data_IF_860161666219
#
_entry.id   IF_860161666219
#
_cell.length_a   1.000
_cell.length_b   1.000
_cell.length_c   1.000
_cell.angle_alpha   90.00
_cell.angle_beta   90.00
_cell.angle_gamma   90.00
#
_symmetry.space_group_name_H-M   'P 1'
#
loop_
_entity.id
_entity.type
_entity.pdbx_description
1 polymer ?
#
# COMPACT_ATOMS: atom_id res chain seq x y z
N UNK A 1 -35.15 20.63 -50.47
CA UNK A 1 -35.23 20.54 -49.08
C UNK A 1 -36.25 19.38 -48.31
N UNK A 2 -35.68 18.31 -48.63
CA UNK A 2 -36.40 16.52 -48.56
C UNK A 2 -36.63 16.46 -47.32
N UNK A 3 -38.03 16.50 -46.60
CA UNK A 3 -38.30 15.71 -45.44
C UNK A 3 -37.48 14.71 -45.11
N UNK A 4 -36.40 14.39 -43.80
CA UNK A 4 -36.27 12.89 -43.64
C UNK A 4 -37.40 12.39 -42.91
N UNK A 5 -37.47 11.25 -43.36
CA UNK A 5 -38.80 10.03 -42.79
C UNK A 5 -38.21 10.04 -41.21
N UNK A 6 -39.76 9.99 -40.76
CA UNK A 6 -39.85 9.85 -38.91
C UNK A 6 -39.08 8.55 -38.74
N UNK A 7 -39.13 7.54 -39.78
CA UNK A 7 -38.45 6.44 -39.13
C UNK A 7 -36.76 6.15 -38.77
N UNK A 8 -36.24 6.79 -39.63
CA UNK A 8 -35.09 7.52 -40.47
C UNK A 8 -34.23 7.93 -38.68
N UNK A 9 -35.56 8.53 -37.94
CA UNK A 9 -34.83 9.35 -36.70
C UNK A 9 -34.77 8.14 -35.42
N UNK A 10 -35.98 7.12 -35.58
CA UNK A 10 -35.85 6.07 -34.63
C UNK A 10 -34.36 4.87 -34.51
N UNK A 11 -34.43 4.78 -35.84
CA UNK A 11 -33.31 3.86 -36.24
C UNK A 11 -31.83 4.32 -35.42
N UNK A 12 -31.78 5.95 -36.07
CA UNK A 12 -30.46 6.59 -35.10
C UNK A 12 -30.80 6.41 -33.94
N UNK A 13 -31.65 6.74 -33.16
CA UNK A 13 -31.51 6.51 -31.37
C UNK A 13 -31.50 5.24 -31.30
N UNK A 14 -31.72 4.10 -31.82
CA UNK A 14 -31.65 2.76 -31.80
C UNK A 14 -30.41 2.63 -31.52
N UNK A 15 -29.81 2.84 -32.86
CA UNK A 15 -28.28 2.96 -32.88
C UNK A 15 -27.41 3.94 -31.65
N UNK A 16 -27.78 4.94 -31.72
CA UNK A 16 -26.78 5.30 -30.03
C UNK A 16 -27.07 5.11 -29.00
N UNK A 17 -28.01 4.43 -28.84
CA UNK A 17 -28.44 3.82 -27.39
C UNK A 17 -27.65 2.55 -26.77
N UNK A 18 -27.17 1.86 -28.09
CA UNK A 18 -26.52 0.69 -28.27
C UNK A 18 -24.74 0.90 -27.83
N UNK A 19 -24.43 2.00 -27.75
CA UNK A 19 -23.10 2.45 -27.13
C UNK A 19 -22.76 1.84 -25.61
N UNK A 20 -22.35 0.39 -26.18
CA UNK A 20 -21.45 -0.55 -25.16
C UNK A 20 -21.12 0.20 -23.93
N UNK A 21 -22.13 -0.22 -22.75
CA UNK A 21 -21.54 0.23 -21.57
C UNK A 21 -19.78 0.28 -21.42
N UNK A 22 -19.06 1.31 -20.79
CA UNK A 22 -17.68 1.51 -21.19
C UNK A 22 -16.86 0.99 -20.20
N UNK A 23 -17.27 -0.54 -20.03
CA UNK A 23 -16.62 -1.58 -19.61
C UNK A 23 -15.21 -1.82 -20.44
N UNK A 24 -15.14 -1.29 -21.68
CA UNK A 24 -13.72 -1.52 -22.37
C UNK A 24 -12.72 -0.99 -22.46
N UNK A 25 -13.14 0.49 -21.39
CA UNK A 25 -12.43 1.61 -21.32
C UNK A 25 -11.92 1.67 -19.61
N UNK A 26 -12.81 0.86 -19.06
CA UNK A 26 -12.52 0.34 -17.49
C UNK A 26 -11.47 -0.65 -17.36
N UNK A 27 -11.82 -1.44 -17.81
CA UNK A 27 -10.27 -3.14 -18.47
C UNK A 27 -9.50 -2.40 -18.71
N UNK A 28 -9.58 -1.64 -20.20
CA UNK A 28 -7.96 -0.64 -20.12
C UNK A 28 -7.55 0.30 -19.65
N UNK A 29 -8.23 0.82 -18.19
CA UNK A 29 -7.81 1.37 -17.04
C UNK A 29 -6.81 0.69 -15.92
N UNK A 30 -7.99 -0.30 -15.72
CA UNK A 30 -7.57 -1.13 -14.49
C UNK A 30 -6.32 -1.93 -15.55
N UNK A 31 -6.14 -2.66 -16.58
CA UNK A 31 -5.23 -3.29 -16.93
C UNK A 31 -3.39 -2.77 -17.40
N UNK A 32 -3.62 -1.26 -17.11
CA UNK A 32 -2.13 -0.50 -16.77
C UNK A 32 -1.33 -1.12 -15.67
N UNK A 33 -1.68 -2.29 -14.87
CA UNK A 33 -0.91 -3.06 -13.94
C UNK A 33 -0.37 -2.01 -13.10
N UNK A 34 -0.03 -0.74 -13.01
CA UNK A 34 0.28 0.48 -12.03
C UNK A 34 -0.81 0.36 -11.13
N UNK A 35 -2.34 0.51 -12.00
CA UNK A 35 -3.37 1.16 -10.93
C UNK A 35 -3.34 -0.18 -10.13
N UNK A 36 -3.04 -1.69 -10.29
CA UNK A 36 -3.70 -2.80 -9.91
C UNK A 36 -3.13 -3.25 -8.81
N UNK A 37 -2.06 -2.58 -8.67
CA UNK A 37 -0.55 -2.85 -7.93
C UNK A 37 -1.02 -1.69 -6.25
N UNK A 38 -1.03 -0.52 -6.98
CA UNK A 38 -1.32 0.02 -5.62
C UNK A 38 -2.88 -0.09 -4.98
N UNK A 39 -3.87 -0.86 -5.69
CA UNK A 39 -5.07 -0.83 -5.41
C UNK A 39 -4.96 -2.19 -4.30
N UNK A 40 -4.30 -2.91 -4.84
CA UNK A 40 -4.17 -3.97 -3.39
C UNK A 40 -3.40 -3.96 -2.86
N UNK A 41 -2.75 -2.92 -2.51
CA UNK A 41 -1.81 -2.49 -1.57
C UNK A 41 -2.36 -1.84 -0.38
N UNK A 42 -3.35 -0.99 -0.97
CA UNK A 42 -4.64 -0.30 -0.42
C UNK A 42 -5.49 -1.20 0.71
N UNK A 43 -5.35 -1.99 -0.19
CA UNK A 43 -7.06 -2.95 0.48
C UNK A 43 -6.12 -4.03 0.94
N UNK A 44 -5.13 -4.80 0.99
CA UNK A 44 -4.35 -5.19 2.47
C UNK A 44 -4.35 -4.47 3.59
N UNK A 45 -3.68 -2.83 3.22
CA UNK A 45 -3.13 -2.34 4.08
C UNK A 45 -4.33 -2.07 5.01
N UNK A 46 -5.54 -1.36 4.47
CA UNK A 46 -6.86 -1.24 5.54
C UNK A 46 -6.99 -2.65 6.20
N UNK A 47 -7.46 -4.01 5.45
CA UNK A 47 -7.52 -5.16 6.00
C UNK A 47 -6.83 -5.39 7.11
N UNK A 48 -5.27 -5.46 6.99
CA UNK A 48 -4.16 -5.54 8.09
C UNK A 48 -4.52 -4.57 8.97
N UNK A 49 -4.52 -3.43 9.28
CA UNK A 49 -4.89 -2.17 9.89
C UNK A 49 -5.66 -2.41 10.61
N UNK A 50 -6.78 -2.87 10.25
CA UNK A 50 -8.43 -3.14 11.13
C UNK A 50 -8.34 -4.27 11.79
N UNK A 51 -7.45 -5.60 11.36
CA UNK A 51 -6.95 -6.54 12.80
C UNK A 51 -6.01 -6.37 13.77
N UNK A 52 -5.01 -5.62 13.03
CA UNK A 52 -3.71 -4.91 14.39
C UNK A 52 -4.98 -4.22 15.24
N UNK A 53 -5.73 -3.25 15.04
CA UNK A 53 -6.52 -2.29 15.60
C UNK A 53 -7.12 -3.19 16.67
N UNK A 54 -8.01 -4.26 15.89
CA UNK A 54 -8.76 -5.26 17.26
C UNK A 54 -8.26 -6.19 17.85
N UNK A 55 -6.89 -6.61 17.53
CA UNK A 55 -5.86 -6.94 18.63
C UNK A 55 -5.63 -6.36 20.16
N UNK A 56 -5.35 -4.98 19.20
CA UNK A 56 -4.92 -3.55 20.31
C UNK A 56 -5.85 -3.37 21.22
N UNK A 57 -7.14 -3.60 20.69
CA UNK A 57 -8.46 -2.79 21.51
C UNK A 57 -8.76 -3.85 22.52
N UNK A 58 -9.22 -5.10 21.56
CA UNK A 58 -9.65 -6.16 22.36
C UNK A 58 -8.72 -6.85 23.83
N UNK A 59 -7.07 -6.76 23.27
CA UNK A 59 -6.13 -7.60 23.86
C UNK A 59 -5.39 -6.44 24.73
N UNK A 60 -4.66 -5.79 23.94
CA UNK A 60 -3.45 -4.45 25.19
C UNK A 60 -4.03 -3.63 25.79
N UNK A 61 -5.66 -3.00 25.13
CA UNK A 61 -6.06 -2.15 26.29
C UNK A 61 -7.05 -2.24 27.03
N UNK A 62 -7.46 -3.62 27.36
CA UNK A 62 -7.86 -4.04 28.72
C UNK A 62 -6.43 -4.34 29.43
N UNK A 63 -5.56 -4.97 28.92
CA UNK A 63 -4.51 -5.95 29.82
C UNK A 63 -3.34 -4.54 30.53
N UNK A 64 -3.14 -3.27 29.87
CA UNK A 64 -2.70 -2.21 30.24
C UNK A 64 -3.30 -1.41 31.16
N UNK A 65 -5.05 -1.07 30.89
CA UNK A 65 -6.00 -1.05 31.99
C UNK A 65 -6.18 -1.53 33.32
N UNK A 66 -5.87 -2.79 33.59
CA UNK A 66 -5.77 -3.25 34.74
C UNK A 66 -4.92 -2.53 36.08
N UNK A 67 -3.45 -2.59 35.42
CA UNK A 67 -2.80 -1.97 36.54
C UNK A 67 -2.53 -0.41 36.42
N UNK A 68 -2.66 0.32 35.54
CA UNK A 68 -3.41 1.78 35.20
C UNK A 68 -4.67 1.95 35.77
N UNK A 69 -5.46 1.93 37.09
CA UNK A 69 -6.21 2.31 37.29
C UNK A 69 -7.40 2.70 36.31
N UNK A 70 -8.14 1.68 35.66
CA UNK A 70 -9.20 1.96 34.62
C UNK A 70 -8.58 3.23 33.61
N UNK A 71 -7.89 3.22 33.05
CA UNK A 71 -7.73 4.10 31.93
C UNK A 71 -9.15 4.99 31.50
N UNK A 72 -10.22 3.79 31.49
CA UNK A 72 -11.09 4.45 30.71
C UNK A 72 -11.72 5.43 31.57
N UNK A 73 -11.58 5.64 32.93
CA UNK A 73 -11.45 6.70 33.90
C UNK A 73 -11.58 8.14 33.93
N UNK A 74 -10.13 8.04 32.92
CA UNK A 74 -9.66 9.29 32.27
C UNK A 74 -11.03 10.23 31.77
N UNK A 75 -11.61 9.39 31.08
CA UNK A 75 -12.57 10.67 30.01
C UNK A 75 -13.85 11.45 31.66
N UNK A 76 -14.14 11.15 32.23
CA UNK A 76 -14.56 11.95 34.16
C UNK A 76 -13.86 13.22 34.28
N UNK A 77 -12.57 12.83 33.64
CA UNK A 77 -11.22 14.33 33.94
C UNK A 77 -11.84 15.33 32.83
N UNK A 78 -12.60 16.09 33.51
CA UNK A 78 -12.62 17.30 32.06
C UNK A 78 -12.51 18.40 32.89
N UNK A 79 -11.72 19.80 32.25
CA UNK A 79 -11.74 20.76 32.78
C UNK A 79 -13.10 21.54 32.21
N UNK A 80 -13.21 22.45 33.43
CA UNK A 80 -15.11 23.56 32.70
C UNK A 80 -13.76 24.91 32.78
N UNK A 81 -13.78 25.23 31.09
CA UNK A 81 -13.40 27.00 31.21
C UNK A 81 -14.45 27.48 30.71
N UNK A 82 -15.55 28.34 31.18
CA UNK A 82 -16.63 29.23 30.57
C UNK A 82 -17.97 28.42 30.04
N UNK A 83 -17.75 27.21 30.69
CA UNK A 83 -19.17 26.55 30.50
C UNK A 83 -19.11 25.22 29.90
N UNK A 84 -17.78 25.15 28.92
CA UNK A 84 -17.58 24.34 28.41
C UNK A 84 -16.89 23.12 28.74
N UNK A 85 -16.29 21.63 28.85
CA UNK A 85 -16.48 20.74 29.45
C UNK A 85 -15.12 20.37 28.52
N UNK A 86 -13.77 20.81 28.87
CA UNK A 86 -13.21 20.22 28.05
C UNK A 86 -12.51 18.71 28.97
N UNK A 87 -12.93 17.27 27.80
CA UNK A 87 -12.68 16.03 28.30
C UNK A 87 -10.84 15.61 27.58
N UNK A 88 -10.08 16.00 28.63
CA UNK A 88 -8.50 15.66 28.22
C UNK A 88 -8.51 14.05 28.36
N UNK A 89 -8.76 13.56 29.29
CA UNK A 89 -8.96 11.88 29.03
C UNK A 89 -9.19 10.94 28.07
N UNK A 90 -10.07 11.21 27.55
CA UNK A 90 -10.10 10.68 26.15
C UNK A 90 -9.53 10.64 25.28
N UNK A 91 -8.35 12.24 24.81
CA UNK A 91 -7.17 12.40 24.02
C UNK A 91 -6.13 11.95 24.48
N UNK A 92 -5.82 11.89 25.69
CA UNK A 92 -4.83 11.12 26.67
C UNK A 92 -4.74 9.32 26.25
N UNK A 93 -6.06 8.79 26.60
CA UNK A 93 -6.58 7.40 26.10
C UNK A 93 -6.61 6.98 24.63
N UNK A 94 -6.53 7.95 23.61
CA UNK A 94 -6.28 7.49 22.51
C UNK A 94 -4.77 7.63 22.03
N UNK A 95 -3.60 8.09 22.64
CA UNK A 95 -2.33 8.53 22.59
C UNK A 95 -1.96 7.45 23.11
N UNK A 96 -2.47 6.90 24.27
CA UNK A 96 -1.80 5.41 24.17
C UNK A 96 -2.22 4.60 23.50
N UNK A 97 -3.44 4.52 23.33
CA UNK A 97 -3.98 3.13 22.27
C UNK A 97 -2.94 3.58 20.78
N UNK A 98 -2.18 4.55 20.42
CA UNK A 98 -1.92 4.69 19.00
C UNK A 98 -0.40 4.48 19.72
N UNK A 99 0.21 4.60 20.70
CA UNK A 99 1.43 3.92 21.02
C UNK A 99 1.60 2.50 21.12
N UNK A 100 0.48 1.91 22.09
CA UNK A 100 0.53 0.58 21.93
C UNK A 100 0.20 -0.02 20.93
N UNK A 101 -0.24 0.76 19.43
CA UNK A 101 -0.52 0.11 17.73
C UNK A 101 -0.01 0.30 17.49
N UNK A 102 1.21 1.22 17.74
CA UNK A 102 2.56 1.37 16.84
C UNK A 102 3.68 0.63 17.65
N UNK A 103 3.97 0.17 18.74
CA UNK A 103 4.51 -0.87 19.23
C UNK A 103 4.10 -2.24 19.09
N UNK A 104 2.72 -2.77 19.02
CA UNK A 104 2.43 -4.11 18.22
C UNK A 104 2.64 -4.03 16.96
N UNK A 105 2.57 -3.19 16.09
CA UNK A 105 2.88 -3.28 14.13
C UNK A 105 4.36 -3.70 14.32
N UNK A 106 5.50 -2.72 15.15
CA UNK A 106 6.54 -3.02 15.02
C UNK A 106 7.05 -4.17 15.22
N UNK A 107 6.81 -4.86 16.83
CA UNK A 107 7.16 -6.23 16.77
C UNK A 107 6.53 -7.47 15.69
N UNK A 108 4.91 -7.38 15.61
CA UNK A 108 4.37 -8.59 15.25
C UNK A 108 4.73 -7.78 13.66
N UNK A 109 5.16 -7.18 12.59
CA UNK A 109 5.66 -7.34 11.43
C UNK A 109 6.75 -6.70 11.14
N UNK A 110 7.03 -5.45 11.66
CA UNK A 110 8.51 -5.13 10.72
C UNK A 110 9.20 -5.94 11.57
N UNK A 111 9.62 -6.38 12.76
CA UNK A 111 10.68 -7.19 13.38
C UNK A 111 10.45 -8.41 12.71
N UNK A 112 9.58 -9.51 12.64
CA UNK A 112 9.73 -10.44 11.67
C UNK A 112 9.64 -10.53 10.34
N UNK A 113 9.14 -9.21 9.34
CA UNK A 113 9.33 -9.27 8.66
C UNK A 113 10.81 -8.78 8.37
N UNK A 114 11.99 -7.77 8.95
CA UNK A 114 13.01 -7.79 9.05
C UNK A 114 13.72 -9.02 9.06
N UNK A 115 13.57 -9.60 9.87
CA UNK A 115 14.40 -10.77 10.42
C UNK A 115 13.99 -12.13 8.96
N UNK A 116 13.12 -11.93 8.32
CA UNK A 116 12.88 -12.64 7.03
C UNK A 116 13.50 -12.70 6.40
N UNK A 117 13.74 -11.32 5.93
CA UNK A 117 14.42 -10.41 4.27
C UNK A 117 15.73 -11.06 4.89
N UNK A 118 16.15 -10.31 6.25
CA UNK A 118 17.26 -10.61 6.32
C UNK A 118 18.20 -12.12 6.25
N UNK A 119 17.14 -13.20 6.25
CA UNK A 119 17.07 -14.65 6.20
C UNK A 119 16.89 -14.98 4.51
N UNK A 120 15.94 -14.50 3.95
CA UNK A 120 15.96 -14.39 2.67
C UNK A 120 17.17 -13.91 1.38
N UNK A 121 17.62 -13.23 1.90
CA UNK A 121 18.64 -12.06 1.32
C UNK A 121 17.98 -11.31 -0.04
N UNK A 122 16.66 -11.09 0.07
CA UNK A 122 16.00 -10.65 -0.51
C UNK A 122 16.10 -9.29 -1.41
N UNK A 123 17.72 -8.70 -1.14
CA UNK A 123 18.65 -8.07 -1.76
C UNK A 123 18.91 -9.07 -3.73
N UNK A 124 18.32 -9.82 -4.03
CA UNK A 124 18.94 -10.83 -5.00
C UNK A 124 17.59 -10.28 -5.93
N UNK A 125 16.61 -8.84 -5.79
CA UNK A 125 15.53 -8.56 -6.72
C UNK A 125 16.14 -7.35 -7.46
N UNK A 126 17.46 -6.94 -7.12
CA UNK A 126 18.23 -6.00 -7.83
C UNK A 126 18.38 -6.52 -8.94
N UNK A 127 17.31 -6.82 -10.25
CA UNK A 127 17.91 -7.45 -11.30
C UNK A 127 18.48 -6.26 -12.12
N UNK A 128 18.88 -4.96 -11.67
CA UNK A 128 19.38 -4.45 -12.14
C UNK A 128 21.11 -3.51 -11.41
N UNK A 129 22.33 -3.53 -12.14
CA UNK A 129 22.72 -2.70 -11.78
C UNK A 129 23.16 -1.50 -12.15
N UNK A 130 23.62 0.14 -11.97
CA UNK A 130 23.95 1.09 -12.39
C UNK A 130 25.20 1.19 -12.92
N UNK A 131 25.23 1.34 -14.34
CA UNK A 131 26.69 1.41 -15.38
C UNK A 131 27.61 2.69 -14.27
N UNK A 132 28.64 2.54 -14.40
CA UNK A 132 29.81 3.69 -13.29
C UNK A 132 29.62 4.64 -14.65
N UNK A 133 29.94 4.27 -15.62
CA UNK A 133 30.53 5.04 -16.89
C UNK A 133 29.00 6.33 -17.06
N UNK A 134 28.16 5.58 -17.49
CA UNK A 134 26.83 6.40 -18.42
C UNK A 134 25.84 6.29 -17.27
N UNK A 135 25.78 5.49 -16.31
CA UNK A 135 24.57 5.69 -15.12
C UNK A 135 23.20 4.94 -15.09
N UNK A 136 22.83 4.44 -16.53
CA UNK A 136 21.96 3.64 -16.92
C UNK A 136 21.61 2.05 -16.34
N UNK A 137 21.07 2.36 -15.98
CA UNK A 137 20.41 0.83 -15.89
C UNK A 137 20.47 -0.34 -16.42
N UNK A 138 21.31 -0.88 -15.76
CA UNK A 138 21.80 -2.51 -16.52
C UNK A 138 21.25 -4.07 -16.36
N UNK A 139 21.50 -4.48 -17.06
CA UNK A 139 21.05 -6.33 -15.82
C UNK A 139 22.26 -6.60 -15.11
N UNK A 140 22.37 -6.75 -13.94
CA UNK A 140 23.47 -7.46 -12.90
C UNK A 140 24.85 -8.55 -13.43
N UNK A 141 24.32 -9.47 -14.88
CA UNK A 141 24.61 -10.37 -15.10
C UNK A 141 25.71 -9.57 -16.36
N UNK A 142 25.21 -8.31 -16.75
CA UNK A 142 25.71 -7.26 -18.19
C UNK A 142 27.42 -7.68 -17.97
N UNK A 143 28.46 -8.54 -18.43
CA UNK A 143 29.54 -8.27 -18.78
C UNK A 143 29.93 -6.90 -19.69
N UNK A 144 29.10 -6.64 -20.64
CA UNK A 144 29.05 -5.31 -20.67
C UNK A 144 27.97 -4.38 -21.07
N UNK A 145 27.98 -3.11 -21.25
CA UNK A 145 26.68 -2.40 -21.10
C UNK A 145 26.47 -1.79 -22.55
N UNK A 146 25.06 -2.05 -22.43
CA UNK A 146 24.27 -1.80 -23.79
C UNK A 146 24.36 -0.52 -23.66
N UNK A 147 24.46 0.70 -23.01
CA UNK A 147 24.37 1.95 -23.27
C UNK A 147 25.42 2.23 -23.79
N UNK A 148 26.52 2.18 -23.01
CA UNK A 148 27.69 2.86 -23.47
C UNK A 148 28.83 1.92 -23.97
N UNK A 149 28.58 0.47 -24.05
CA UNK A 149 29.74 -0.39 -24.78
C UNK A 149 30.68 -0.69 -23.07
N UNK A 150 30.83 -0.26 -22.31
CA UNK A 150 31.96 -0.25 -21.61
C UNK A 150 31.85 -1.90 -21.07
N UNK A 151 33.07 -2.32 -20.75
CA UNK A 151 33.72 -3.65 -20.53
C UNK A 151 33.72 -3.33 -18.66
N UNK A 152 32.16 -4.01 -17.98
CA UNK A 152 32.09 -4.26 -16.70
C UNK A 152 33.17 -5.51 -15.93
N UNK A 153 33.43 -5.61 -14.85
CA UNK A 153 33.92 -6.54 -13.72
C UNK A 153 32.83 -7.91 -13.87
N UNK A 154 32.95 -9.18 -13.84
CA UNK A 154 32.20 -9.98 -13.72
C UNK A 154 31.41 -10.09 -12.62
N UNK A 155 29.99 -10.31 -12.48
CA UNK A 155 29.41 -10.23 -11.35
C UNK A 155 29.78 -11.01 -10.29
N UNK A 156 29.15 -10.88 -8.76
CA UNK A 156 29.83 -11.55 -7.78
C UNK A 156 28.86 -13.19 -7.66
N UNK A 157 29.48 -14.21 -7.30
CA UNK A 157 28.90 -15.57 -7.89
C UNK A 157 27.70 -15.97 -7.49
N UNK A 158 27.00 -15.02 -6.53
CA UNK A 158 25.71 -14.83 -5.89
C UNK A 158 24.56 -14.44 -7.04
N UNK A 159 24.95 -13.98 -8.25
CA UNK A 159 24.10 -13.12 -8.92
C UNK A 159 23.50 -14.57 -9.98
N UNK A 160 23.95 -15.48 -10.60
CA UNK A 160 23.28 -16.54 -11.35
C UNK A 160 22.31 -17.13 -10.80
N UNK A 161 21.16 -17.28 -10.26
CA UNK A 161 20.31 -17.52 -9.85
C UNK A 161 18.66 -17.04 -10.09
N UNK A 162 19.15 -15.53 -10.71
CA UNK A 162 18.26 -14.91 -10.58
C UNK A 162 17.38 -14.67 -12.06
N UNK A 163 17.77 -15.51 -13.23
CA UNK A 163 16.76 -15.15 -14.52
C UNK A 163 15.66 -16.13 -14.37
N UNK A 164 14.42 -15.39 -14.44
CA UNK A 164 13.57 -16.52 -15.37
C UNK A 164 13.93 -16.79 -16.70
N UNK A 165 13.47 -17.96 -16.81
CA UNK A 165 13.71 -18.27 -18.24
C UNK A 165 12.21 -17.74 -19.10
#
# INVERSE_FOLDING_TARGET
>A
MTERDPRDRIEEFARSGARRLDLTGFRDFILRGNVIDLAIGIVIGTAFTALVKSMVDDFLTPLVGIPLDRAQDFSDRYWTVGGSHFKYGDFVNSVIAFVLMGVALYYLVVRPMNSLMDRFNLTKGATTKVCPECKSAIPLDATRCAFCTVVLAPPPPDSEHAHPA
#
